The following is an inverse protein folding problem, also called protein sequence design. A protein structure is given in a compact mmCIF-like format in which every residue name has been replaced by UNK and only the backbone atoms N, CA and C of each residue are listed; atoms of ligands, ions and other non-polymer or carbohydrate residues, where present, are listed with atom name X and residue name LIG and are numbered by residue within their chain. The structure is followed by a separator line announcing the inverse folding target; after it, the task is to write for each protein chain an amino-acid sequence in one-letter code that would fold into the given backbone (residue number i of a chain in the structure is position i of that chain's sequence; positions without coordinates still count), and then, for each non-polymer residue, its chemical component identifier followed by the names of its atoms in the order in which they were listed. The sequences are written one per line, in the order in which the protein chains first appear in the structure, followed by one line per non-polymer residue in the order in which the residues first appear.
data_IF_215552910751
#
_entry.id   IF_215552910751
#
_cell.length_a   1.000
_cell.length_b   1.000
_cell.length_c   1.000
_cell.angle_alpha   90.00
_cell.angle_beta   90.00
_cell.angle_gamma   90.00
#
_symmetry.space_group_name_H-M   'P 1'
#
loop_
_entity.id
_entity.type
_entity.pdbx_description
1 polymer ?
#
# COMPACT_ATOMS: atom_id res chain seq x y z
N UNK A 1 -10.51 -12.88 11.78
CA UNK A 1 -11.12 -11.55 11.39
C UNK A 1 -12.26 -11.37 12.18
N UNK A 2 -13.16 -9.94 12.67
CA UNK A 2 -14.19 -9.93 13.02
C UNK A 2 -15.09 -8.71 11.80
N UNK A 3 -16.02 -8.61 11.92
CA UNK A 3 -16.68 -8.62 10.85
C UNK A 3 -17.95 -7.62 11.57
N UNK A 4 -18.32 -5.93 11.45
CA UNK A 4 -18.95 -4.91 11.92
C UNK A 4 -19.65 -4.00 10.44
N UNK A 5 -20.65 -3.85 10.48
CA UNK A 5 -21.28 -3.11 9.40
C UNK A 5 -21.36 -1.31 9.87
N UNK A 6 -20.72 -0.62 8.85
CA UNK A 6 -20.38 0.32 8.71
C UNK A 6 -21.09 1.42 8.08
N UNK A 7 -21.71 2.42 8.63
CA UNK A 7 -22.62 3.41 7.66
C UNK A 7 -22.00 4.52 6.81
N UNK A 8 -22.02 4.02 5.49
CA UNK A 8 -21.14 5.29 4.66
C UNK A 8 -21.12 6.79 4.74
N UNK A 9 -21.94 6.81 5.22
CA UNK A 9 -22.27 8.70 5.44
C UNK A 9 -21.29 8.99 6.50
N UNK A 10 -20.88 8.01 6.87
CA UNK A 10 -19.66 8.84 8.54
C UNK A 10 -17.94 9.32 7.40
N UNK A 11 -18.32 9.11 6.48
CA UNK A 11 -16.83 9.14 5.48
C UNK A 11 -17.03 10.59 4.79
N UNK A 12 -16.37 11.18 4.91
CA UNK A 12 -16.13 12.70 4.72
C UNK A 12 -15.71 13.05 3.29
N UNK A 13 -14.32 12.33 2.99
CA UNK A 13 -13.36 12.48 2.17
C UNK A 13 -12.87 11.05 1.74
N UNK A 14 -12.71 10.97 0.36
CA UNK A 14 -11.71 10.09 -0.22
C UNK A 14 -10.51 10.42 -0.93
N UNK A 15 -9.24 9.55 -1.06
CA UNK A 15 -8.58 10.01 -1.81
C UNK A 15 -7.52 8.38 -2.35
N UNK A 16 -7.07 9.38 -3.87
CA UNK A 16 -6.25 8.18 -4.65
C UNK A 16 -5.31 7.06 -3.79
N UNK A 17 -4.97 6.28 -3.62
CA UNK A 17 -3.74 5.27 -3.09
C UNK A 17 -2.64 4.87 -4.33
N UNK A 18 -1.79 5.59 -3.24
CA UNK A 18 -0.25 5.38 -3.73
C UNK A 18 -0.01 3.77 -3.58
N UNK A 19 0.55 3.29 -3.64
CA UNK A 19 1.07 1.52 -3.60
C UNK A 19 2.84 1.90 -3.36
N UNK A 20 3.12 0.75 -2.89
CA UNK A 20 4.67 0.28 -2.86
C UNK A 20 4.45 -1.27 -2.90
N UNK A 21 5.48 -1.80 -3.85
CA UNK A 21 5.48 -3.41 -4.07
C UNK A 21 7.45 -3.21 -3.88
N UNK A 22 7.59 -3.96 -3.20
CA UNK A 22 8.80 -4.74 -2.63
C UNK A 22 9.26 -6.15 -3.00
N UNK A 23 9.53 -6.48 -4.05
CA UNK A 23 9.84 -7.85 -4.31
C UNK A 23 11.50 -8.07 -3.53
N UNK A 24 11.18 -9.33 -3.17
CA UNK A 24 12.51 -10.00 -2.53
C UNK A 24 12.66 -11.28 -2.96
N UNK A 25 13.85 -11.25 -3.59
CA UNK A 25 15.10 -12.43 -3.57
C UNK A 25 15.33 -13.59 -2.54
N UNK A 26 15.78 -14.40 -3.17
CA UNK A 26 16.12 -15.54 -1.59
C UNK A 26 17.55 -14.88 -1.11
N UNK A 27 18.31 -14.16 -1.64
CA UNK A 27 19.43 -13.71 -1.38
C UNK A 27 19.13 -12.30 -1.02
N UNK A 28 18.27 -11.75 -0.35
CA UNK A 28 17.86 -10.49 0.11
C UNK A 28 17.95 -9.02 -0.85
N UNK A 29 18.41 -9.59 -1.72
CA UNK A 29 18.25 -8.27 -3.23
C UNK A 29 16.46 -7.40 -3.14
N UNK A 30 16.28 -6.34 -2.62
CA UNK A 30 15.26 -5.75 -3.17
C UNK A 30 15.30 -5.10 -3.87
N UNK A 31 14.00 -4.93 -4.62
CA UNK A 31 13.30 -4.13 -5.79
C UNK A 31 12.22 -3.39 -5.51
N UNK A 32 12.19 -2.41 -5.33
CA UNK A 32 11.13 -1.58 -4.92
C UNK A 32 10.52 -0.39 -5.85
N UNK A 33 9.01 -0.49 -5.87
CA UNK A 33 8.25 0.42 -7.14
C UNK A 33 7.08 0.66 -6.33
N UNK A 34 6.87 1.77 -6.77
CA UNK A 34 5.77 2.91 -6.69
C UNK A 34 4.91 3.09 -7.20
N UNK A 35 3.52 3.01 -7.01
CA UNK A 35 2.77 2.92 -8.02
C UNK A 35 1.43 3.64 -8.09
N UNK A 36 1.17 4.71 -8.81
CA UNK A 36 0.22 5.71 -8.94
C UNK A 36 -0.63 5.51 -9.81
N UNK A 37 -1.96 5.87 -10.03
CA UNK A 37 -3.32 6.10 -9.98
C UNK A 37 -3.91 4.56 -11.06
N UNK A 38 -3.32 3.54 -9.80
CA UNK A 38 -3.85 1.91 -10.15
C UNK A 38 -5.26 2.08 -9.57
N UNK A 39 -6.13 1.56 -10.77
CA UNK A 39 -7.69 1.68 -10.74
C UNK A 39 -8.28 0.98 -9.03
N UNK A 40 -7.82 -0.27 -8.38
CA UNK A 40 -7.65 -0.30 -7.07
C UNK A 40 -6.22 -1.77 -7.00
N UNK A 41 -6.82 -2.10 -5.80
CA UNK A 41 -5.62 -3.12 -5.47
C UNK A 41 -5.71 -4.28 -6.23
N UNK A 42 -6.90 -4.76 -6.84
CA UNK A 42 -6.70 -6.16 -7.59
C UNK A 42 -6.04 -5.64 -9.04
N UNK A 43 -5.92 -4.52 -9.47
CA UNK A 43 -4.71 -3.87 -10.49
C UNK A 43 -3.05 -3.96 -10.15
N UNK A 44 -3.16 -3.37 -8.80
CA UNK A 44 -1.68 -4.06 -7.76
C UNK A 44 -1.19 -5.12 -8.23
N UNK A 45 -2.10 -6.00 -7.22
CA UNK A 45 -1.85 -7.55 -7.12
C UNK A 45 -1.41 -8.07 -8.74
N UNK A 46 -2.58 -8.22 -9.40
CA UNK A 46 -1.97 -8.41 -11.10
C UNK A 46 -0.97 -7.67 -11.46
N UNK A 47 -0.37 -6.60 -11.60
CA UNK A 47 0.65 -6.06 -11.83
C UNK A 47 2.00 -6.70 -11.43
N UNK A 48 1.72 -6.96 -9.90
CA UNK A 48 2.70 -7.37 -8.99
C UNK A 48 3.34 -8.83 -9.09
N UNK A 49 2.21 -9.90 -9.64
CA UNK A 49 1.79 -10.89 -9.67
C UNK A 49 2.73 -10.81 -11.16
N UNK A 50 2.49 -10.20 -11.97
CA UNK A 50 3.25 -10.67 -13.77
C UNK A 50 4.50 -10.02 -13.56
N UNK A 51 4.96 -9.49 -12.44
CA UNK A 51 6.43 -8.96 -12.48
C UNK A 51 7.04 -9.47 -11.44
N UNK A 52 7.25 -10.20 -10.53
CA UNK A 52 7.52 -10.96 -9.48
C UNK A 52 8.55 -12.11 -10.11
N UNK A 53 8.19 -13.28 -10.85
CA UNK A 53 8.88 -13.93 -11.37
C UNK A 53 8.64 -14.92 -10.62
N UNK A 54 10.35 -15.16 -10.17
CA UNK A 54 10.10 -16.51 -8.75
C UNK A 54 10.48 -15.52 -7.57
N UNK A 55 10.54 -14.37 -6.93
CA UNK A 55 10.69 -12.88 -6.20
C UNK A 55 9.40 -13.48 -5.39
N UNK A 56 9.39 -13.37 -4.22
CA UNK A 56 8.27 -13.25 -3.20
C UNK A 56 7.95 -11.49 -3.38
N UNK A 57 6.97 -11.02 -3.06
CA UNK A 57 7.12 -9.18 -2.93
C UNK A 57 5.48 -9.15 -1.75
N UNK A 58 6.16 -8.12 -1.09
CA UNK A 58 5.27 -7.24 0.07
C UNK A 58 4.57 -6.01 -0.30
N UNK A 59 3.62 -6.01 -0.39
CA UNK A 59 2.53 -4.90 -0.71
C UNK A 59 2.11 -3.52 0.31
N UNK A 60 2.57 -2.05 -0.31
CA UNK A 60 1.88 -1.66 1.03
C UNK A 60 1.00 0.02 -0.01
N UNK A 61 0.28 0.31 1.12
CA UNK A 61 -0.41 1.59 0.06
C UNK A 61 0.65 2.87 1.39
N UNK A 62 1.11 4.07 0.57
CA UNK A 62 1.73 5.32 1.48
C UNK A 62 0.47 5.84 1.99
N UNK A 63 0.48 6.00 3.34
CA UNK A 63 -0.34 6.68 3.96
C UNK A 63 0.76 7.83 4.91
N UNK A 64 -0.69 9.12 5.29
CA UNK A 64 0.28 9.85 6.25
C UNK A 64 -0.30 10.06 7.45
N UNK A 65 0.50 10.06 8.40
CA UNK A 65 0.30 10.12 10.04
C UNK A 65 0.40 11.59 10.40
N UNK A 66 -0.46 11.84 11.50
CA UNK A 66 -0.14 13.20 12.02
C UNK A 66 0.38 12.69 13.15
N UNK A 67 1.82 13.35 13.44
CA UNK A 67 2.73 13.49 14.48
C UNK A 67 2.50 14.56 15.11
N UNK A 68 2.94 13.91 16.69
CA UNK A 68 2.85 14.86 17.36
C UNK A 68 4.16 15.94 17.70
N UNK A 69 4.65 15.93 16.29
CA UNK A 69 5.91 16.79 16.57
C UNK A 69 5.33 17.74 16.13
N UNK A 70 5.52 18.90 16.80
CA UNK A 70 5.13 20.52 16.11
C UNK A 70 5.10 20.83 14.85
N UNK A 71 5.21 20.58 13.53
CA UNK A 71 5.44 20.73 12.39
C UNK A 71 4.91 19.69 10.92
N UNK A 72 4.45 18.72 11.70
CA UNK A 72 4.44 17.77 10.18
C UNK A 72 3.56 16.69 10.03
N UNK A 73 2.95 16.26 9.14
CA UNK A 73 2.64 14.79 8.83
C UNK A 73 3.54 13.94 8.30
N UNK A 74 3.44 12.58 9.35
CA UNK A 74 4.55 12.13 8.68
C UNK A 74 4.02 10.69 7.40
N UNK A 75 5.15 10.92 6.52
CA UNK A 75 4.56 9.46 5.54
C UNK A 75 5.28 8.36 6.28
N UNK A 76 4.26 7.52 6.32
CA UNK A 76 4.24 5.67 6.44
C UNK A 76 3.69 4.64 5.28
N UNK A 77 3.96 3.68 5.47
CA UNK A 77 3.49 2.80 4.81
C UNK A 77 2.62 1.77 5.49
N UNK A 78 1.42 1.43 5.23
CA UNK A 78 0.34 0.39 5.88
C UNK A 78 0.58 -1.15 4.79
N UNK A 79 1.06 -1.78 5.74
CA UNK A 79 0.69 -3.56 4.62
C UNK A 79 -0.26 -3.78 4.46
N UNK A 80 -0.09 -4.59 3.45
CA UNK A 80 -1.71 -5.01 2.68
C UNK A 80 -1.16 -6.44 2.65
N UNK A 81 0.20 -7.36 1.96
CA UNK A 81 0.41 -8.28 1.88
C UNK A 81 1.63 -8.45 2.43
#
# INVERSE_FOLDING_TARGET
MRASGVDPRDTTWEQDAVYRVYFEDEEGATDEWRLTAAQDVGEVLDWARARSGSRTFTLYVEADRASDRAAGTERGLIRLL
#
